data_IF_255023260956
#
_entry.id   IF_255023260956
#
_cell.length_a   1.000
_cell.length_b   1.000
_cell.length_c   1.000
_cell.angle_alpha   90.00
_cell.angle_beta   90.00
_cell.angle_gamma   90.00
#
_symmetry.space_group_name_H-M   'P 1'
#
loop_
_entity.id
_entity.type
_entity.pdbx_description
1 polymer ?
#
# COMPACT_ATOMS: atom_id res chain seq x y z
N UNK A 1 36.32 11.61 -20.41
CA UNK A 1 35.19 10.94 -20.32
C UNK A 1 34.35 11.41 -19.07
N UNK A 2 33.81 13.24 -19.36
CA UNK A 2 33.25 13.54 -18.34
C UNK A 2 32.00 13.95 -18.31
N UNK A 3 31.92 13.55 -19.68
CA UNK A 3 30.03 13.76 -20.25
C UNK A 3 29.26 13.44 -20.36
N UNK A 4 29.43 11.50 -19.30
CA UNK A 4 28.57 10.40 -18.95
C UNK A 4 27.65 11.10 -17.80
N UNK A 5 28.51 11.67 -17.04
CA UNK A 5 27.70 11.82 -15.48
C UNK A 5 26.87 13.04 -15.65
N UNK A 6 27.53 14.20 -16.51
CA UNK A 6 26.51 15.23 -16.26
C UNK A 6 25.26 14.92 -16.65
N UNK A 7 25.12 14.46 -17.99
CA UNK A 7 24.03 13.69 -18.60
C UNK A 7 23.48 12.93 -17.45
N UNK A 8 23.32 11.97 -16.89
CA UNK A 8 22.89 11.27 -15.75
C UNK A 8 22.59 12.64 -14.29
N UNK A 9 23.33 13.23 -14.39
CA UNK A 9 22.57 14.28 -12.97
C UNK A 9 21.65 15.22 -14.17
N UNK A 10 21.86 15.73 -15.08
CA UNK A 10 20.58 16.12 -15.90
C UNK A 10 19.40 15.80 -15.55
N UNK A 11 19.24 13.90 -16.43
CA UNK A 11 18.03 13.45 -16.26
C UNK A 11 17.72 13.02 -15.15
N UNK A 12 18.37 12.75 -14.44
CA UNK A 12 17.67 12.73 -12.78
C UNK A 12 17.50 13.81 -12.50
N UNK A 13 17.64 15.37 -12.62
CA UNK A 13 17.08 16.19 -11.66
C UNK A 13 15.42 16.76 -12.88
N UNK A 14 15.90 16.19 -14.33
CA UNK A 14 14.15 16.66 -14.87
C UNK A 14 13.59 15.58 -14.20
N UNK A 15 13.70 14.03 -14.33
CA UNK A 15 13.02 13.14 -13.52
C UNK A 15 12.23 13.40 -12.28
N UNK A 16 12.99 14.31 -11.62
CA UNK A 16 12.74 14.60 -10.12
C UNK A 16 11.85 15.45 -9.90
N UNK A 17 12.42 16.72 -10.67
CA UNK A 17 11.15 17.53 -11.62
C UNK A 17 9.77 17.12 -11.45
N UNK A 18 9.78 16.05 -12.94
CA UNK A 18 8.28 15.63 -13.21
C UNK A 18 7.54 14.60 -12.17
N UNK A 19 8.31 14.07 -11.17
CA UNK A 19 7.77 13.30 -10.44
C UNK A 19 7.76 14.22 -8.70
N UNK A 20 7.82 15.42 -8.86
CA UNK A 20 7.32 16.46 -7.74
C UNK A 20 5.94 17.03 -8.42
N UNK A 21 6.15 17.17 -9.80
CA UNK A 21 4.85 18.43 -10.21
C UNK A 21 3.99 16.96 -10.25
N UNK A 22 4.46 16.25 -10.66
CA UNK A 22 3.07 14.80 -10.25
C UNK A 22 2.39 14.67 -8.98
N UNK A 23 3.35 14.27 -8.13
CA UNK A 23 3.06 14.58 -6.36
C UNK A 23 1.81 15.77 -6.02
N UNK A 24 2.60 16.63 -6.84
CA UNK A 24 1.76 18.08 -6.55
C UNK A 24 0.34 18.20 -7.10
N UNK A 25 0.31 17.52 -8.59
CA UNK A 25 -0.87 17.54 -9.06
C UNK A 25 -1.53 16.53 -8.22
N UNK A 26 -1.33 15.01 -8.31
CA UNK A 26 -2.24 14.44 -7.59
C UNK A 26 -2.88 15.11 -5.95
N UNK A 27 -2.21 15.49 -5.62
CA UNK A 27 -2.67 16.38 -4.09
C UNK A 27 -3.46 17.21 -4.32
N UNK A 28 -3.75 18.27 -5.51
CA UNK A 28 -4.48 19.09 -5.63
C UNK A 28 -5.76 17.83 -6.43
N UNK A 29 -6.09 17.18 -6.94
CA UNK A 29 -7.28 16.11 -7.27
C UNK A 29 -7.71 15.54 -6.00
N UNK A 30 -6.85 15.19 -4.82
CA UNK A 30 -7.34 14.51 -3.91
C UNK A 30 -7.97 15.36 -3.01
N UNK A 31 -7.67 17.03 -2.66
CA UNK A 31 -7.87 17.62 -2.07
C UNK A 31 -9.29 18.41 -2.83
N UNK A 32 -9.43 18.32 -3.88
CA UNK A 32 -10.68 18.55 -4.39
C UNK A 32 -11.72 17.73 -4.56
N UNK A 33 -11.46 16.06 -4.20
CA UNK A 33 -12.37 15.43 -4.00
C UNK A 33 -12.10 14.69 -2.83
N UNK A 34 -11.84 15.03 -1.41
CA UNK A 34 -12.24 15.15 -0.28
C UNK A 34 -13.30 14.74 0.40
N UNK A 35 -14.11 15.39 -0.16
CA UNK A 35 -15.58 15.09 0.68
C UNK A 35 -16.19 13.38 0.16
N UNK A 36 -15.84 12.78 -0.98
CA UNK A 36 -15.96 11.96 -1.57
C UNK A 36 -15.02 11.09 -0.96
N UNK A 37 -14.15 11.18 -0.50
CA UNK A 37 -12.76 10.35 -0.26
C UNK A 37 -13.62 9.84 1.17
N UNK A 38 -13.73 10.76 2.39
CA UNK A 38 -14.59 10.99 3.54
C UNK A 38 -15.99 9.72 3.58
N UNK A 39 -16.94 10.19 2.51
CA UNK A 39 -17.96 9.75 2.38
C UNK A 39 -17.89 8.30 2.24
N UNK A 40 -16.80 7.84 1.36
CA UNK A 40 -16.39 6.22 0.85
C UNK A 40 -15.92 5.31 2.13
N UNK A 41 -14.77 6.13 2.95
CA UNK A 41 -14.73 6.02 4.24
C UNK A 41 -15.73 5.50 5.56
N UNK A 42 -16.73 6.29 5.56
CA UNK A 42 -17.51 6.17 6.41
C UNK A 42 -19.00 5.05 5.64
N UNK A 43 -19.03 4.74 4.59
CA UNK A 43 -19.89 3.80 4.26
C UNK A 43 -19.80 2.45 4.80
N UNK A 44 -19.04 2.13 4.84
CA UNK A 44 -18.57 0.50 5.83
C UNK A 44 -19.52 0.53 7.08
N UNK A 45 -19.68 1.79 7.64
CA UNK A 45 -19.94 1.95 8.93
C UNK A 45 -21.70 2.17 9.04
N UNK A 46 -22.18 2.64 8.10
CA UNK A 46 -23.74 2.61 8.15
C UNK A 46 -24.90 1.59 8.00
N UNK A 47 -24.20 0.65 7.88
CA UNK A 47 -24.99 -0.66 8.07
C UNK A 47 -25.19 -1.24 9.50
N UNK A 48 -25.00 -0.23 10.88
CA UNK A 48 -24.65 -1.15 11.98
C UNK A 48 -25.15 0.04 12.94
N UNK A 49 -25.64 -0.56 14.13
CA UNK A 49 -26.53 0.56 15.15
C UNK A 49 -25.70 0.82 15.74
N UNK A 50 -24.74 1.54 15.21
CA UNK A 50 -23.10 2.45 16.55
C UNK A 50 -23.57 4.07 16.43
N UNK A 51 -23.52 4.38 18.01
CA UNK A 51 -23.31 6.07 18.16
C UNK A 51 -22.19 6.29 17.99
N UNK A 52 -21.83 7.19 16.41
CA UNK A 52 -20.87 7.90 16.40
C UNK A 52 -20.51 9.13 16.77
N UNK A 53 -19.60 9.53 17.48
CA UNK A 53 -19.22 10.96 18.67
C UNK A 53 -18.96 11.91 17.11
N UNK A 54 -19.03 12.81 16.73
CA UNK A 54 -17.95 13.95 16.28
C UNK A 54 -17.81 14.22 17.04
N UNK A 55 -16.17 14.22 17.47
CA UNK A 55 -15.22 14.72 18.30
C UNK A 55 -14.41 16.40 17.57
N UNK A 56 -14.66 17.67 17.92
CA UNK A 56 -13.49 18.46 17.03
C UNK A 56 -13.23 18.57 15.49
N UNK A 57 -14.53 18.84 14.70
CA UNK A 57 -14.74 19.29 13.04
C UNK A 57 -13.30 19.76 12.94
N UNK A 58 -12.29 20.79 13.22
CA UNK A 58 -11.35 21.21 13.36
C UNK A 58 -10.06 20.26 13.21
N UNK A 59 -9.73 19.37 14.66
CA UNK A 59 -8.60 18.30 14.38
C UNK A 59 -9.11 17.09 12.97
N UNK A 60 -10.15 16.79 13.23
CA UNK A 60 -10.70 15.42 11.79
C UNK A 60 -10.14 16.35 10.60
N UNK A 61 -10.41 17.38 10.77
CA UNK A 61 -9.96 18.24 9.03
C UNK A 61 -8.28 18.03 8.53
N UNK A 62 -7.80 18.04 9.73
CA UNK A 62 -5.92 18.45 9.92
C UNK A 62 -5.58 16.84 9.51
N UNK A 63 -5.86 15.77 10.22
CA UNK A 63 -5.54 14.29 9.90
C UNK A 63 -6.00 13.88 8.99
N UNK A 64 -7.31 14.27 8.08
CA UNK A 64 -8.22 14.29 7.29
C UNK A 64 -7.37 14.61 6.11
N UNK A 65 -6.53 15.64 5.66
CA UNK A 65 -5.21 16.14 4.80
C UNK A 65 -4.13 15.57 4.93
N UNK A 66 -3.46 15.05 6.20
CA UNK A 66 -2.41 14.43 6.10
C UNK A 66 -3.02 12.95 5.35
N UNK A 67 -3.57 12.25 5.73
CA UNK A 67 -4.52 11.33 5.01
C UNK A 67 -4.34 11.68 3.72
N UNK A 68 -5.11 12.36 2.67
CA UNK A 68 -4.85 12.72 1.53
C UNK A 68 -4.03 13.03 0.80
N UNK A 69 -2.99 13.36 1.85
CA UNK A 69 -1.59 13.46 1.26
C UNK A 69 -0.87 12.43 1.03
N UNK A 70 -1.23 11.36 2.11
CA UNK A 70 -0.85 9.85 1.64
C UNK A 70 -1.02 8.96 0.38
N UNK A 71 -2.54 8.97 0.34
CA UNK A 71 -3.21 8.98 -0.92
C UNK A 71 -2.96 9.32 -1.57
N UNK A 72 -2.90 10.75 -2.12
CA UNK A 72 -1.96 11.54 -2.67
C UNK A 72 -0.62 11.15 -3.69
N UNK A 73 0.68 10.50 -2.68
CA UNK A 73 1.99 10.27 -2.83
C UNK A 73 1.51 8.52 -3.49
N UNK A 74 0.27 7.95 -3.53
CA UNK A 74 -0.27 6.72 -3.93
C UNK A 74 -0.76 6.33 -5.16
N UNK A 75 -1.76 7.52 -5.41
CA UNK A 75 -2.21 7.67 -6.76
C UNK A 75 -1.21 7.72 -7.96
N UNK A 76 -0.20 8.25 -8.25
CA UNK A 76 0.88 8.01 -9.00
C UNK A 76 2.06 6.83 -9.29
N UNK A 77 2.00 6.09 -7.96
CA UNK A 77 2.51 5.25 -7.94
C UNK A 77 3.41 4.41 -9.30
N UNK A 78 2.55 4.08 -10.03
CA UNK A 78 2.80 4.39 -11.82
C UNK A 78 3.95 5.44 -12.06
N UNK A 79 4.20 6.21 -12.09
CA UNK A 79 4.88 7.92 -12.89
C UNK A 79 6.22 7.56 -11.87
N UNK A 80 5.85 7.71 -10.55
CA UNK A 80 6.83 7.64 -9.36
C UNK A 80 7.77 6.17 -9.80
N UNK A 81 7.47 4.97 -9.78
CA UNK A 81 8.41 4.06 -10.14
C UNK A 81 9.09 4.42 -11.45
N UNK A 82 8.40 4.63 -12.57
CA UNK A 82 9.16 4.93 -13.79
C UNK A 82 9.88 5.63 -13.80
N UNK A 83 9.74 6.85 -13.08
CA UNK A 83 11.10 7.39 -12.99
C UNK A 83 12.39 7.11 -11.88
N UNK A 84 12.19 6.11 -10.81
CA UNK A 84 13.08 6.10 -9.96
C UNK A 84 13.67 4.49 -10.36
N UNK A 85 12.80 3.70 -10.87
CA UNK A 85 13.85 2.70 -11.61
C UNK A 85 14.55 3.29 -12.87
N UNK A 86 14.08 3.65 -13.60
CA UNK A 86 15.07 4.45 -14.67
C UNK A 86 16.12 5.36 -14.70
N UNK A 87 16.25 5.92 -13.33
CA UNK A 87 16.52 6.45 -12.36
C UNK A 87 18.42 5.15 -12.60
N UNK A 88 18.50 4.59 -11.70
CA UNK A 88 19.41 3.73 -11.45
C UNK A 88 20.22 2.56 -12.37
N UNK A 89 19.29 3.29 -14.14
CA UNK A 89 20.09 2.15 -15.61
C UNK A 89 19.69 3.37 -16.53
N UNK A 90 20.47 3.61 -17.61
CA UNK A 90 20.66 4.55 -18.85
C UNK A 90 19.78 4.10 -19.83
N UNK A 91 18.73 4.93 -20.21
CA UNK A 91 17.51 4.89 -20.70
C UNK A 91 17.49 4.54 -22.70
N UNK A 92 18.30 3.73 -22.71
CA UNK A 92 18.66 3.56 -24.50
C UNK A 92 18.16 2.75 -25.01
N UNK A 93 17.50 1.58 -24.86
CA UNK A 93 16.94 0.34 -25.39
C UNK A 93 15.58 0.19 -25.69
N UNK A 94 14.98 -0.09 -26.88
CA UNK A 94 13.82 0.38 -28.09
C UNK A 94 13.01 -1.18 -27.09
N UNK A 95 13.32 -1.96 -26.89
CA UNK A 95 13.22 -3.36 -26.17
C UNK A 95 12.49 -3.02 -24.51
N UNK A 96 13.21 -1.99 -23.93
CA UNK A 96 12.43 -1.52 -22.51
C UNK A 96 11.29 -1.03 -22.59
N UNK A 97 10.66 -0.40 -23.80
CA UNK A 97 9.15 0.03 -23.70
C UNK A 97 8.25 -0.90 -23.97
N UNK A 98 8.29 -2.00 -24.46
CA UNK A 98 7.49 -3.47 -24.23
C UNK A 98 7.17 -3.89 -22.81
N UNK A 99 8.05 -3.63 -22.08
CA UNK A 99 8.67 -3.63 -20.59
C UNK A 99 8.17 -2.96 -19.98
N UNK A 100 8.32 -1.61 -20.10
CA UNK A 100 7.85 -0.35 -19.48
C UNK A 100 5.90 -0.25 -19.51
N UNK A 101 5.28 -0.87 -20.95
CA UNK A 101 3.72 -1.07 -20.56
C UNK A 101 3.41 -2.07 -19.58
N UNK A 102 4.20 -3.54 -19.58
CA UNK A 102 4.04 -4.00 -18.83
C UNK A 102 4.28 -3.99 -17.10
N UNK A 103 5.07 -3.57 -17.15
CA UNK A 103 5.43 -2.86 -15.88
C UNK A 103 4.13 -1.91 -15.28
N UNK A 104 3.74 -0.76 -16.32
CA UNK A 104 2.90 -0.14 -15.56
C UNK A 104 1.26 -0.76 -15.60
N UNK A 105 0.44 -1.85 -16.09
CA UNK A 105 -0.36 -1.97 -16.25
C UNK A 105 -0.60 -2.87 -14.54
N UNK A 106 0.06 -3.79 -14.81
CA UNK A 106 0.22 -5.42 -13.96
C UNK A 106 -0.13 -4.46 -12.39
N UNK A 107 0.78 -3.96 -12.22
CA UNK A 107 1.41 -3.59 -10.43
C UNK A 107 0.17 -2.30 -10.52
N UNK A 108 -0.12 -1.48 -11.69
CA UNK A 108 -1.40 -0.83 -11.38
C UNK A 108 -2.95 -1.59 -10.72
N UNK A 109 -3.18 -2.73 -11.60
CA UNK A 109 -4.56 -3.51 -11.40
C UNK A 109 -4.27 -4.00 -9.84
N UNK A 110 -3.40 -4.47 -9.51
CA UNK A 110 -2.97 -5.32 -7.89
C UNK A 110 -2.90 -3.93 -7.39
N UNK A 111 -2.52 -2.92 -7.76
CA UNK A 111 -2.69 -1.69 -6.01
C UNK A 111 -4.24 -1.53 -6.42
N UNK A 112 -5.25 -1.52 -7.14
CA UNK A 112 -6.60 -1.39 -7.23
C UNK A 112 -7.23 -2.63 -6.61
N UNK A 113 -6.73 -3.59 -6.86
CA UNK A 113 -7.38 -5.01 -6.28
C UNK A 113 -7.00 -5.06 -4.91
N UNK A 114 -5.51 -4.74 -4.03
CA UNK A 114 -5.53 -4.53 -2.65
C UNK A 114 -6.49 -3.68 -1.97
N UNK A 115 -6.76 -2.19 -2.82
CA UNK A 115 -7.74 -1.54 -2.04
C UNK A 115 -9.42 -1.95 -2.10
N UNK A 116 -9.39 -2.88 -3.04
CA UNK A 116 -10.50 -3.20 -3.15
C UNK A 116 -10.62 -4.54 -1.57
N UNK A 117 -9.96 -5.38 -1.56
CA UNK A 117 -9.72 -6.25 -0.47
C UNK A 117 -9.74 -6.08 0.75
N UNK A 118 -9.26 -4.43 0.40
CA UNK A 118 -9.16 -3.86 2.13
C UNK A 118 -10.30 -3.50 2.53
N UNK A 119 -11.15 -2.75 1.61
CA UNK A 119 -12.60 -2.43 1.78
C UNK A 119 -13.81 -3.28 2.17
N UNK A 120 -13.85 -4.48 1.33
CA UNK A 120 -14.91 -5.77 1.19
C UNK A 120 -14.52 -6.79 2.53
N UNK A 121 -12.93 -7.24 2.86
CA UNK A 121 -12.40 -7.99 3.57
C UNK A 121 -12.26 -7.73 4.45
N UNK A 122 -11.24 -6.78 4.56
CA UNK A 122 -10.06 -6.60 6.33
C UNK A 122 -11.26 -5.75 6.54
N UNK A 123 -11.56 -4.25 6.01
CA UNK A 123 -12.66 -3.44 6.83
C UNK A 123 -13.39 -4.46 7.75
N UNK A 124 -14.15 -4.96 7.13
CA UNK A 124 -15.63 -5.29 7.41
C UNK A 124 -15.14 -6.31 8.82
N UNK A 125 -14.41 -7.34 7.97
CA UNK A 125 -14.12 -8.07 9.09
C UNK A 125 -13.39 -7.64 10.78
N UNK A 126 -12.68 -6.61 10.53
CA UNK A 126 -12.35 -6.05 11.86
C UNK A 126 -13.21 -4.94 12.44
N UNK A 127 -14.36 -5.00 11.80
CA UNK A 127 -15.28 -4.39 12.46
C UNK A 127 -16.38 -4.94 13.18
N UNK A 128 -16.60 -6.41 12.55
CA UNK A 128 -17.45 -7.52 12.75
C UNK A 128 -17.07 -7.73 14.52
N UNK A 129 -15.37 -7.96 14.26
CA UNK A 129 -14.33 -8.17 15.85
C UNK A 129 -14.99 -6.73 16.73
N UNK A 130 -15.09 -5.71 16.16
CA UNK A 130 -14.64 -5.24 17.77
C UNK A 130 -16.51 -4.81 17.65
N UNK A 131 -17.13 -5.22 17.09
CA UNK A 131 -18.97 -5.55 17.63
C UNK A 131 -18.89 -6.18 18.69
N UNK A 132 -18.07 -7.53 18.53
CA UNK A 132 -18.15 -8.89 19.81
C UNK A 132 -17.58 -7.82 21.06
N UNK A 133 -17.45 -7.01 21.59
CA UNK A 133 -16.47 -6.09 22.39
C UNK A 133 -17.54 -5.32 23.09
N UNK A 134 -19.19 -4.97 22.88
CA UNK A 134 -19.83 -4.61 23.27
C UNK A 134 -20.29 -5.49 24.48
N UNK A 135 -20.30 -5.09 25.46
CA UNK A 135 -21.16 -5.69 26.58
C UNK A 135 -22.04 -5.15 27.32
N UNK A 136 -23.35 -5.46 26.98
CA UNK A 136 -24.83 -5.09 27.04
C UNK A 136 -25.45 -5.39 28.21
N UNK A 137 -24.62 -5.71 29.85
CA UNK A 137 -25.34 -6.00 31.03
C UNK A 137 -26.01 -5.05 31.86
N UNK A 138 -27.73 -5.80 31.93
CA UNK A 138 -28.36 -4.83 31.89
C UNK A 138 -28.34 -4.21 33.52
N UNK A 139 -27.55 -4.73 34.48
CA UNK A 139 -27.22 -4.01 35.92
C UNK A 139 -25.61 -4.00 36.02
N UNK A 140 -25.45 -3.44 35.55
CA UNK A 140 -23.27 -3.04 35.21
C UNK A 140 -23.17 -2.36 34.14
N UNK A 141 -22.09 -1.20 34.56
CA UNK A 141 -21.48 -0.49 33.64
C UNK A 141 -21.39 -0.99 32.12
N UNK A 142 -22.39 -0.02 31.17
CA UNK A 142 -22.49 -0.50 29.63
C UNK A 142 -21.34 0.20 29.23
N UNK A 143 -20.32 -0.94 28.67
CA UNK A 143 -18.61 -0.04 27.55
C UNK A 143 -19.86 -0.82 26.44
N UNK A 144 -19.71 0.62 25.99
CA UNK A 144 -20.33 0.83 24.67
C UNK A 144 -18.67 0.68 23.47
N UNK A 145 -18.68 0.49 22.37
CA UNK A 145 -17.80 0.60 21.53
C UNK A 145 -18.16 2.42 21.22
N UNK A 146 -17.44 3.16 21.86
CA UNK A 146 -17.28 4.31 21.61
C UNK A 146 -16.42 4.74 19.97
N UNK A 147 -16.87 4.31 18.71
CA UNK A 147 -16.23 4.83 18.09
C UNK A 147 -15.68 5.93 17.16
N UNK A 148 -15.10 6.57 17.52
CA UNK A 148 -14.46 8.00 17.26
C UNK A 148 -14.03 7.76 15.73
N UNK A 149 -15.04 8.56 14.70
CA UNK A 149 -14.47 8.39 13.22
C UNK A 149 -13.39 8.86 12.77
N UNK A 150 -13.01 9.42 13.67
CA UNK A 150 -11.22 10.05 13.19
C UNK A 150 -10.46 8.24 13.41
N UNK A 151 -10.22 8.02 14.36
CA UNK A 151 -9.26 6.93 14.55
C UNK A 151 -9.92 5.87 13.59
N UNK A 152 -10.52 5.78 12.98
CA UNK A 152 -11.72 4.43 12.48
C UNK A 152 -10.97 5.23 11.01
N UNK A 153 -11.55 6.03 10.69
CA UNK A 153 -11.12 6.57 8.79
C UNK A 153 -9.20 6.90 8.92
N UNK A 154 -8.61 6.57 10.15
CA UNK A 154 -7.28 6.76 9.86
C UNK A 154 -6.68 5.65 9.73
N UNK A 155 -7.45 4.53 10.35
CA UNK A 155 -6.77 3.08 10.42
C UNK A 155 -7.01 2.64 9.43
N UNK A 156 -8.80 2.80 8.87
CA UNK A 156 -9.41 2.22 7.29
C UNK A 156 -8.11 2.33 5.84
N UNK A 157 -7.93 4.14 6.14
CA UNK A 157 -7.12 4.26 4.96
C UNK A 157 -5.94 3.54 5.23
N UNK A 158 -5.25 3.60 6.17
CA UNK A 158 -3.73 3.26 6.32
C UNK A 158 -3.56 2.01 6.07
N UNK A 159 -4.13 1.26 6.46
CA UNK A 159 -4.31 -0.24 6.22
C UNK A 159 -4.85 -0.65 4.81
N UNK A 160 -5.35 0.44 4.15
CA UNK A 160 -5.78 0.12 2.54
C UNK A 160 -4.36 0.87 1.79
N UNK A 161 -3.84 1.63 1.94
CA UNK A 161 -2.13 2.18 2.22
C UNK A 161 -1.22 1.43 1.75
N UNK A 162 -1.05 0.38 3.23
CA UNK A 162 0.15 0.02 3.07
C UNK A 162 -0.03 -1.60 2.59
N UNK A 163 -1.12 -2.37 2.34
CA UNK A 163 -1.50 -3.70 1.96
C UNK A 163 -1.54 -3.20 0.14
N UNK A 164 -1.87 -2.06 -0.33
CA UNK A 164 -2.16 -1.96 -1.38
C UNK A 164 -0.42 -1.64 -2.25
N UNK A 165 0.04 -0.87 -1.27
CA UNK A 165 1.34 -0.72 -1.58
C UNK A 165 2.60 -1.96 -1.55
N UNK A 166 2.21 -3.06 -0.70
CA UNK A 166 2.72 -4.42 -0.33
C UNK A 166 2.86 -4.48 -1.83
N UNK A 167 1.56 -5.06 -2.09
CA UNK A 167 1.02 -5.60 -3.24
C UNK A 167 1.60 -5.17 -4.24
N UNK A 168 1.73 -3.77 -5.02
CA UNK A 168 2.10 -2.90 -5.97
C UNK A 168 3.86 -3.75 -5.87
N UNK A 169 4.43 -3.08 -4.78
CA UNK A 169 5.81 -3.51 -4.71
C UNK A 169 6.31 -4.92 -4.55
N UNK A 170 5.97 -5.68 -4.33
CA UNK A 170 5.95 -7.18 -4.45
C UNK A 170 6.10 -7.53 -6.01
N UNK A 171 4.41 -7.52 -6.80
CA UNK A 171 4.73 -7.36 -8.15
C UNK A 171 5.51 -6.79 -8.80
N UNK A 172 6.37 -5.55 -8.83
CA UNK A 172 7.28 -5.18 -9.52
C UNK A 172 8.45 -5.63 -9.86
N UNK A 173 8.64 -6.00 -8.43
CA UNK A 173 9.77 -6.85 -8.09
C UNK A 173 10.15 -8.08 -8.82
N UNK A 174 8.98 -8.80 -8.34
CA UNK A 174 8.67 -9.76 -9.08
C UNK A 174 8.86 -9.70 -10.96
N UNK A 175 8.03 -8.91 -11.55
CA UNK A 175 8.51 -8.69 -13.12
C UNK A 175 9.78 -8.33 -13.35
N UNK A 176 10.44 -7.58 -12.57
CA UNK A 176 11.51 -6.77 -12.84
C UNK A 176 12.80 -8.06 -12.76
N UNK A 177 12.92 -8.87 -11.32
CA UNK A 177 13.70 -10.04 -11.30
C UNK A 177 13.49 -11.21 -12.68
N UNK A 178 12.36 -11.47 -13.08
CA UNK A 178 12.17 -12.18 -14.23
C UNK A 178 13.01 -11.69 -15.36
N UNK A 179 12.46 -10.42 -15.78
CA UNK A 179 13.28 -9.86 -17.12
C UNK A 179 14.73 -9.97 -16.64
N UNK A 180 15.24 -9.52 -16.14
CA UNK A 180 16.69 -9.38 -15.76
C UNK A 180 17.38 -11.11 -15.38
N UNK A 181 16.85 -12.00 -14.71
CA UNK A 181 17.90 -13.61 -14.50
C UNK A 181 16.40 -14.63 -14.78
N UNK A 182 14.89 -14.25 -15.08
CA UNK A 182 14.12 -15.36 -15.05
C UNK A 182 13.50 -15.50 -13.70
N UNK A 183 13.50 -15.22 -12.73
CA UNK A 183 14.02 -14.97 -11.36
C UNK A 183 14.61 -15.92 -10.22
N UNK A 184 15.33 -16.45 -10.86
CA UNK A 184 16.50 -16.81 -10.21
C UNK A 184 17.28 -16.35 -9.09
N UNK A 185 17.21 -14.76 -8.90
CA UNK A 185 18.31 -14.23 -8.33
C UNK A 185 17.42 -14.09 -6.99
N UNK A 186 16.23 -13.83 -7.39
CA UNK A 186 14.76 -13.31 -6.31
C UNK A 186 14.49 -15.14 -5.53
N UNK A 187 14.29 -15.94 -6.01
CA UNK A 187 14.50 -17.10 -5.22
C UNK A 187 15.57 -17.49 -4.58
N UNK A 188 16.47 -17.25 -4.76
CA UNK A 188 17.21 -17.43 -3.83
C UNK A 188 17.39 -16.70 -2.65
N UNK A 189 17.16 -15.37 -2.99
CA UNK A 189 16.97 -14.22 -1.86
C UNK A 189 16.37 -14.96 -0.80
N UNK A 190 15.03 -15.10 -1.62
CA UNK A 190 14.19 -15.37 -0.45
C UNK A 190 13.95 -16.54 0.63
N UNK A 191 14.92 -17.42 -0.60
CA UNK A 191 15.00 -19.02 0.56
C UNK A 191 16.16 -18.57 1.73
N UNK A 192 16.97 -17.60 1.20
CA UNK A 192 18.18 -17.21 2.20
C UNK A 192 17.97 -16.65 3.43
N UNK A 193 16.55 -15.29 2.88
CA UNK A 193 16.62 -14.18 3.76
C UNK A 193 15.04 -14.39 4.27
N UNK A 194 13.89 -15.65 4.19
CA UNK A 194 12.58 -15.68 4.88
C UNK A 194 12.62 -15.72 6.33
N UNK A 195 13.58 -15.85 7.23
CA UNK A 195 13.36 -15.36 8.81
C UNK A 195 13.57 -14.13 8.64
N UNK A 196 14.56 -13.02 8.37
CA UNK A 196 14.82 -12.37 8.04
C UNK A 196 13.70 -11.57 7.51
N UNK A 197 13.70 -11.74 6.52
CA UNK A 197 12.02 -10.96 5.81
C UNK A 197 11.30 -11.11 6.50
N UNK A 198 10.41 -11.82 7.31
CA UNK A 198 9.20 -12.19 8.27
C UNK A 198 9.62 -11.12 10.00
N UNK A 199 10.83 -10.83 10.21
CA UNK A 199 10.98 -9.88 11.52
C UNK A 199 10.95 -8.27 10.97
N UNK A 200 11.45 -8.19 9.73
CA UNK A 200 11.31 -6.77 8.68
C UNK A 200 9.95 -6.66 8.79
N UNK A 201 9.08 -7.95 8.07
CA UNK A 201 7.58 -7.52 7.75
C UNK A 201 7.36 -6.56 9.59
N UNK A 202 7.37 -7.51 10.40
CA UNK A 202 6.93 -7.05 11.81
C UNK A 202 7.22 -6.23 12.58
N UNK A 203 8.57 -5.69 12.23
CA UNK A 203 9.05 -4.78 12.58
C UNK A 203 8.39 -3.08 11.75
N UNK A 204 8.36 -3.09 10.71
CA UNK A 204 8.01 -2.26 9.78
C UNK A 204 6.26 -1.80 10.03
N UNK A 205 5.70 -3.13 10.17
CA UNK A 205 3.90 -2.96 10.45
C UNK A 205 3.71 -2.51 12.12
N UNK A 206 4.62 -3.11 12.92
CA UNK A 206 4.35 -2.58 14.76
C UNK A 206 5.13 -0.96 14.24
N UNK A 207 5.93 -0.45 13.73
CA UNK A 207 6.36 0.75 13.33
C UNK A 207 5.41 1.89 12.86
N UNK A 208 4.88 1.31 11.56
CA UNK A 208 3.67 2.32 10.14
C UNK A 208 2.77 1.93 10.54
N UNK A 209 2.03 1.32 11.52
CA UNK A 209 0.37 0.63 11.61
C UNK A 209 0.20 1.07 13.08
N UNK A 210 -1.49 1.70 13.01
CA UNK A 210 -2.11 1.88 14.36
C UNK A 210 -1.32 0.83 15.73
N UNK A 211 -1.47 1.02 16.90
CA UNK A 211 -1.03 0.70 18.00
C UNK A 211 -2.28 -0.33 18.14
N UNK A 212 -3.35 -0.32 17.65
CA UNK A 212 -4.87 -1.68 17.65
C UNK A 212 -4.21 -2.67 16.94
N UNK A 213 -3.73 -4.09 18.41
CA UNK A 213 -2.97 -5.04 18.38
C UNK A 213 -3.75 -5.42 17.32
N UNK A 214 -5.01 -6.18 17.30
CA UNK A 214 -5.92 -7.03 16.35
C UNK A 214 -5.37 -6.47 14.89
N UNK A 215 -5.97 -4.77 14.74
CA UNK A 215 -5.51 -4.55 13.29
C UNK A 215 -4.69 -4.78 12.77
N UNK A 216 -3.66 -4.56 13.13
CA UNK A 216 -2.01 -5.22 13.37
C UNK A 216 -1.92 -6.41 12.85
N UNK A 217 -2.17 -7.47 13.68
CA UNK A 217 -2.26 -8.66 13.60
C UNK A 217 -2.70 -9.38 12.44
N UNK A 218 -3.82 -8.92 11.85
CA UNK A 218 -4.94 -9.17 10.95
C UNK A 218 -4.18 -8.79 9.28
N UNK A 219 -3.86 -7.52 9.30
CA UNK A 219 -2.86 -7.07 8.27
C UNK A 219 -1.30 -7.70 8.07
N UNK A 220 -0.74 -7.82 8.99
CA UNK A 220 0.33 -8.77 8.92
C UNK A 220 0.31 -10.02 9.02
N UNK A 221 -1.03 -10.87 9.14
CA UNK A 221 -1.39 -12.32 8.78
C UNK A 221 -1.31 -12.06 7.10
N UNK A 222 -2.29 -10.93 6.31
CA UNK A 222 -2.59 -10.85 4.95
C UNK A 222 -1.15 -10.42 4.53
N UNK A 223 -0.28 -9.77 5.00
CA UNK A 223 1.25 -9.67 4.02
C UNK A 223 1.81 -10.75 4.22
N UNK A 224 2.36 -11.88 5.70
CA UNK A 224 2.38 -13.02 5.59
C UNK A 224 1.66 -13.72 4.64
N UNK A 225 0.16 -14.16 4.28
CA UNK A 225 0.49 -14.95 3.54
C UNK A 225 0.61 -14.38 1.93
N UNK A 226 0.52 -13.20 1.34
CA UNK A 226 0.81 -12.72 0.00
C UNK A 226 2.23 -13.07 0.08
N UNK A 227 3.21 -12.88 0.65
CA UNK A 227 4.70 -13.03 0.42
C UNK A 227 5.04 -14.53 1.16
N UNK A 228 4.41 -15.10 1.20
CA UNK A 228 4.12 -17.05 0.67
C UNK A 228 3.71 -17.60 -0.70
N UNK A 229 2.58 -16.84 -1.14
CA UNK A 229 1.98 -16.58 -2.49
C UNK A 229 3.04 -16.56 -3.66
N UNK A 230 4.06 -15.53 -3.24
CA UNK A 230 4.81 -14.82 -3.79
C UNK A 230 5.96 -15.63 -4.19
N UNK A 231 6.40 -16.43 -2.80
CA UNK A 231 7.61 -17.26 -2.78
C UNK A 231 7.18 -18.27 -3.93
N UNK A 232 6.07 -19.28 -3.69
CA UNK A 232 5.08 -19.96 -4.76
C UNK A 232 5.35 -19.66 -5.91
N UNK A 233 4.91 -18.67 -5.97
CA UNK A 233 5.29 -18.10 -8.13
C UNK A 233 6.83 -18.24 -8.07
N UNK A 234 7.76 -17.55 -7.26
CA UNK A 234 9.18 -18.10 -7.92
C UNK A 234 9.80 -19.47 -8.17
N UNK A 235 8.92 -20.30 -7.13
CA UNK A 235 9.40 -21.66 -7.46
C UNK A 235 8.55 -22.36 -8.39
N UNK A 236 7.42 -22.25 -9.06
CA UNK A 236 7.06 -22.95 -10.19
C UNK A 236 8.00 -22.07 -11.40
N UNK A 237 8.26 -21.07 -11.36
CA UNK A 237 8.99 -20.38 -12.41
C UNK A 237 10.44 -21.22 -12.84
N UNK A 238 10.74 -21.15 -11.38
CA UNK A 238 12.89 -21.72 -11.33
C UNK A 238 12.13 -23.33 -11.69
N UNK A 239 10.91 -24.03 -11.09
CA UNK A 239 11.40 -25.52 -11.53
C UNK A 239 11.62 -25.35 -13.74
N UNK A 240 10.45 -24.63 -13.51
CA UNK A 240 9.78 -24.45 -15.57
C UNK A 240 10.93 -24.09 -15.85
N UNK A 241 12.08 -22.96 -15.51
CA UNK A 241 13.16 -22.73 -16.04
C UNK A 241 14.64 -23.74 -16.00
N UNK A 242 14.52 -24.64 -15.03
CA UNK A 242 15.55 -25.62 -14.87
C UNK A 242 15.53 -26.86 -15.02
N UNK A 243 14.11 -27.90 -16.17
CA UNK A 243 13.82 -28.50 -16.73
C UNK A 243 13.81 -28.37 -18.38
#
# INVERSE_FOLDING_TARGET
>A
MQVPAQLYLTESKFRLFFFSFSLLFCLLIVLTYHEAIFFLETYNFSGGEKKFYYYKYHRTILNFYVYLYVYSLCNKHTIRLLSFQSLFYSSWYKSQIQLFRMLLVGPLLLFISGLFICHIILIPLALSFFSTWNITVIYTLDVQLEARIQTYTYWTLQIAFYLSNFLFFSLFKLLRSYIDDGMISLHFFFRKNRKYFLVFIYICTSLLLPPEGLVQLLLLLSILALTEVFFLITCIFFVKNNV
#
